data_IF_752041958656
#
_entry.id   IF_752041958656
#
_cell.length_a   1.000
_cell.length_b   1.000
_cell.length_c   1.000
_cell.angle_alpha   90.00
_cell.angle_beta   90.00
_cell.angle_gamma   90.00
#
_symmetry.space_group_name_H-M   'P 1'
#
loop_
_entity.id
_entity.type
_entity.pdbx_description
1 polymer ?
#
# COMPACT_ATOMS: atom_id res chain seq x y z
N UNK A 1 -11.45 30.28 21.36
CA UNK A 1 -11.32 29.62 19.98
C UNK A 1 -10.40 28.29 20.13
N UNK A 2 -11.36 27.29 20.07
CA UNK A 2 -10.52 26.02 20.33
C UNK A 2 -9.67 25.69 18.94
N UNK A 3 -8.04 25.31 19.49
CA UNK A 3 -7.72 24.56 17.90
C UNK A 3 -8.50 23.61 17.99
N UNK A 4 -9.09 22.67 16.29
CA UNK A 4 -9.47 21.57 16.00
C UNK A 4 -8.35 21.11 16.39
N UNK A 5 -8.18 19.90 17.27
CA UNK A 5 -7.62 18.79 16.90
C UNK A 5 -7.10 18.12 15.40
N UNK A 6 -5.62 18.33 14.82
CA UNK A 6 -5.85 17.26 13.64
C UNK A 6 -5.68 16.22 13.61
N UNK A 7 -6.85 15.11 13.05
CA UNK A 7 -6.77 13.86 13.30
C UNK A 7 -7.00 13.36 12.38
N UNK A 8 -5.69 12.61 11.63
CA UNK A 8 -5.70 12.23 10.31
C UNK A 8 -6.27 10.18 10.24
N UNK A 9 -6.78 9.98 9.14
CA UNK A 9 -7.55 8.83 9.60
C UNK A 9 -6.13 8.28 8.58
N UNK A 10 -5.59 6.86 9.41
CA UNK A 10 -4.77 6.07 8.68
C UNK A 10 -5.19 4.90 7.51
N UNK A 11 -4.55 4.36 6.48
CA UNK A 11 -5.63 4.18 5.35
C UNK A 11 -5.42 2.38 5.23
N UNK A 12 -5.84 2.16 6.83
CA UNK A 12 -5.19 0.58 6.90
C UNK A 12 -4.59 -0.08 6.39
N UNK A 13 -3.59 0.06 5.71
CA UNK A 13 -2.32 -0.19 5.47
C UNK A 13 -1.63 -0.47 6.60
N UNK A 14 -1.67 0.87 7.71
CA UNK A 14 -1.32 0.35 8.78
C UNK A 14 -1.34 -0.41 9.64
N UNK A 15 -2.52 -0.81 9.83
CA UNK A 15 -3.02 -2.45 10.36
C UNK A 15 -2.11 -3.50 9.95
N UNK A 16 -2.47 -3.76 8.82
CA UNK A 16 -1.69 -4.82 7.64
C UNK A 16 -0.55 -4.81 8.01
N UNK A 17 0.14 -3.43 7.90
CA UNK A 17 1.92 -3.37 8.68
C UNK A 17 2.50 -4.56 10.16
N UNK A 18 0.90 -3.62 10.74
CA UNK A 18 0.82 -3.81 12.35
C UNK A 18 1.03 -5.93 12.49
N UNK A 19 0.09 -6.03 11.92
CA UNK A 19 -0.42 -7.78 11.62
C UNK A 19 1.23 -8.48 11.27
N UNK A 20 1.70 -7.91 9.87
CA UNK A 20 2.87 -8.58 9.65
C UNK A 20 3.85 -8.56 10.29
N UNK A 21 3.93 -7.59 10.96
CA UNK A 21 5.35 -7.26 11.71
C UNK A 21 5.17 -7.98 13.08
N UNK A 22 3.79 -8.51 13.63
CA UNK A 22 3.45 -9.29 15.10
C UNK A 22 3.84 -11.07 14.09
N UNK A 23 3.28 -11.12 13.24
CA UNK A 23 3.51 -12.10 12.55
C UNK A 23 5.16 -12.80 12.16
N UNK A 24 5.95 -11.38 11.85
CA UNK A 24 7.41 -11.69 12.21
C UNK A 24 7.86 -12.28 13.34
N UNK A 25 7.54 -11.29 14.43
CA UNK A 25 8.26 -12.19 15.56
C UNK A 25 8.03 -13.46 16.11
N UNK A 26 6.67 -14.32 15.63
CA UNK A 26 6.46 -15.41 15.85
C UNK A 26 6.99 -16.82 14.68
N UNK A 27 7.48 -15.75 13.95
CA UNK A 27 8.04 -16.73 12.40
C UNK A 27 6.48 -17.36 11.99
N UNK A 28 5.25 -16.44 12.19
CA UNK A 28 4.37 -16.96 10.81
C UNK A 28 4.27 -15.13 10.32
N UNK A 29 5.19 -15.29 9.07
CA UNK A 29 5.02 -14.01 8.27
C UNK A 29 3.97 -13.81 7.07
N UNK A 30 2.92 -14.62 7.57
CA UNK A 30 1.89 -14.66 6.11
C UNK A 30 0.53 -14.28 7.57
N UNK A 31 0.11 -13.05 6.37
CA UNK A 31 -1.00 -12.76 7.28
C UNK A 31 -2.59 -13.61 6.10
N UNK A 32 -3.07 -14.69 6.63
CA UNK A 32 -3.82 -15.41 5.78
C UNK A 32 -5.02 -14.70 5.38
N UNK A 33 -5.83 -13.63 6.97
CA UNK A 33 -7.02 -12.68 6.48
C UNK A 33 -6.89 -11.73 7.72
N UNK A 34 -7.07 -10.42 7.29
CA UNK A 34 -7.13 -9.45 7.99
C UNK A 34 -8.52 -8.61 7.69
N UNK A 35 -9.85 -8.44 8.56
CA UNK A 35 -10.77 -7.59 8.44
C UNK A 35 -10.76 -6.35 9.44
N UNK A 36 -10.54 -5.67 8.71
CA UNK A 36 -10.70 -4.28 9.20
C UNK A 36 -12.21 -3.32 9.52
N UNK A 37 -12.85 -3.40 10.51
CA UNK A 37 -13.63 -3.02 11.07
C UNK A 37 -14.23 -1.75 11.28
N UNK A 38 -13.21 -0.82 11.58
CA UNK A 38 -13.11 0.46 11.68
C UNK A 38 -12.06 1.15 11.53
N UNK A 39 -11.88 2.11 10.99
CA UNK A 39 -10.54 3.13 10.81
C UNK A 39 -10.15 3.74 11.81
N UNK A 40 -8.71 3.49 11.97
CA UNK A 40 -7.63 3.91 13.12
C UNK A 40 -7.73 5.09 12.89
N UNK A 41 -7.23 6.18 14.01
CA UNK A 41 -7.51 8.40 14.27
C UNK A 41 -6.14 7.82 14.65
N UNK A 42 -5.41 8.83 13.45
CA UNK A 42 -4.18 9.24 14.44
C UNK A 42 -4.43 10.41 14.37
N UNK A 43 -4.37 10.26 16.58
CA UNK A 43 -4.39 12.20 17.08
C UNK A 43 -3.23 12.63 17.50
N UNK A 44 -3.55 13.64 17.63
CA UNK A 44 -1.83 14.44 18.33
C UNK A 44 -2.28 14.87 19.90
N UNK A 45 -1.60 14.21 21.00
CA UNK A 45 -0.27 14.28 20.49
C UNK A 45 -0.09 12.84 20.13
N UNK A 46 -1.27 11.92 20.19
CA UNK A 46 -0.61 10.41 19.99
C UNK A 46 -1.76 9.58 19.85
N UNK A 47 -1.95 8.55 19.58
CA UNK A 47 -3.00 7.21 19.74
C UNK A 47 -1.69 5.92 19.94
N UNK A 48 -2.57 5.79 21.39
CA UNK A 48 -2.07 3.88 21.73
C UNK A 48 -3.14 3.30 21.26
N UNK A 49 -1.88 2.50 20.55
CA UNK A 49 -1.82 0.92 20.14
C UNK A 49 -1.68 -0.54 20.63
N UNK A 50 -2.61 -1.21 20.37
CA UNK A 50 -2.44 -2.58 21.29
C UNK A 50 -2.49 -3.91 20.21
N UNK A 51 -1.67 -4.53 19.90
CA UNK A 51 -1.65 -5.91 19.06
C UNK A 51 -1.88 -7.30 19.91
N UNK A 52 -2.48 -7.90 19.81
CA UNK A 52 -2.88 -8.96 20.89
C UNK A 52 -3.17 -10.21 19.88
N UNK A 53 -1.73 -10.87 20.17
CA UNK A 53 -1.95 -12.50 19.32
C UNK A 53 -2.32 -13.42 20.42
N UNK A 54 -3.46 -14.60 20.07
CA UNK A 54 -3.91 -15.59 21.06
C UNK A 54 -3.40 -16.57 20.51
N UNK A 55 -3.28 -17.65 21.12
CA UNK A 55 -3.02 -18.74 20.99
C UNK A 55 -1.40 -18.91 20.03
N UNK A 56 -0.44 -18.27 20.28
CA UNK A 56 0.51 -17.97 19.48
C UNK A 56 1.62 -19.23 19.11
N UNK A 57 1.02 -20.21 20.03
CA UNK A 57 1.85 -21.15 19.59
C UNK A 57 0.92 -22.15 18.89
N UNK A 58 -0.42 -21.65 17.90
CA UNK A 58 -0.95 -22.58 17.34
C UNK A 58 -0.42 -22.69 15.61
N UNK A 59 -0.80 -22.96 15.32
CA UNK A 59 -0.38 -22.86 13.24
C UNK A 59 -1.17 -21.99 12.32
N UNK A 60 -2.53 -21.57 13.04
CA UNK A 60 -2.84 -20.15 12.74
C UNK A 60 -3.58 -19.27 14.46
N UNK A 61 -2.63 -18.49 14.42
CA UNK A 61 -2.58 -17.52 15.92
C UNK A 61 -3.50 -16.68 15.44
N UNK A 62 -4.59 -16.49 15.83
CA UNK A 62 -5.45 -14.83 16.00
C UNK A 62 -4.76 -13.93 16.32
N UNK A 63 -4.97 -12.88 15.60
CA UNK A 63 -4.07 -11.62 15.89
C UNK A 63 -5.40 -10.24 16.02
N UNK A 64 -5.58 -9.25 17.14
CA UNK A 64 -6.59 -8.82 16.74
C UNK A 64 -5.70 -7.02 17.64
N UNK A 65 -5.97 -5.64 16.57
CA UNK A 65 -5.44 -4.64 16.80
C UNK A 65 -6.64 -3.67 17.72
N UNK A 66 -6.07 -2.76 18.75
CA UNK A 66 -7.07 -2.00 19.79
C UNK A 66 -5.66 -1.15 19.00
N UNK A 67 -6.70 0.44 18.86
CA UNK A 67 -6.83 2.09 19.05
C UNK A 67 -7.41 2.30 19.95
N UNK A 68 -7.03 3.72 20.75
CA UNK A 68 -7.46 4.15 21.30
C UNK A 68 -6.49 6.00 21.77
N UNK A 69 -7.55 6.56 21.11
CA UNK A 69 -7.37 7.99 20.51
C UNK A 69 -6.49 9.04 21.55
N UNK A 70 -7.37 8.93 22.60
CA UNK A 70 -6.46 9.48 23.86
C UNK A 70 -5.70 8.36 24.70
N UNK A 71 -3.96 8.51 24.89
CA UNK A 71 -3.23 7.33 25.61
C UNK A 71 -3.71 7.09 27.04
N UNK A 72 -4.03 8.32 27.62
CA UNK A 72 -4.56 8.19 29.17
C UNK A 72 -6.49 8.39 29.17
N UNK A 73 -7.47 8.22 28.14
CA UNK A 73 -8.74 8.83 28.26
C UNK A 73 -9.37 7.98 27.16
N UNK A 74 -10.42 7.30 27.53
CA UNK A 74 -11.44 6.49 26.21
C UNK A 74 -11.03 4.88 26.60
N UNK A 75 -12.16 4.67 25.71
CA UNK A 75 -12.26 3.43 25.45
C UNK A 75 -11.11 2.70 24.42
N UNK A 76 -10.91 1.21 24.41
CA UNK A 76 -10.01 0.55 23.26
C UNK A 76 -11.24 0.55 22.89
N UNK A 77 -10.96 0.64 21.32
CA UNK A 77 -11.72 0.28 19.60
C UNK A 77 -11.07 -1.07 19.13
N UNK A 78 -11.74 -1.73 18.39
CA UNK A 78 -10.92 -2.85 17.76
C UNK A 78 -10.92 -2.50 16.45
N UNK A 79 -10.00 -2.33 15.84
CA UNK A 79 -10.09 -1.94 14.29
C UNK A 79 -9.96 -2.61 13.58
N UNK A 80 -9.46 -3.87 13.95
CA UNK A 80 -9.30 -5.43 12.58
C UNK A 80 -8.97 -6.18 13.86
N UNK A 81 -9.33 -7.51 13.14
CA UNK A 81 -8.93 -8.96 13.44
C UNK A 81 -8.50 -9.73 12.32
N UNK A 82 -7.86 -10.51 12.32
CA UNK A 82 -7.35 -11.79 11.58
C UNK A 82 -6.70 -12.68 12.11
N UNK A 83 -6.27 -13.68 11.20
CA UNK A 83 -5.03 -14.74 11.09
C UNK A 83 -3.67 -14.38 10.66
N UNK A 84 -2.88 -15.33 11.80
CA UNK A 84 -1.46 -15.16 11.22
C UNK A 84 -1.44 -17.16 10.70
N UNK A 85 -0.35 -16.82 9.56
CA UNK A 85 0.13 -18.46 9.06
C UNK A 85 1.37 -18.26 8.98
N UNK A 86 2.00 -19.69 9.21
CA UNK A 86 3.53 -19.97 8.76
C UNK A 86 3.46 -19.66 6.80
N UNK A 87 4.96 -19.69 6.62
CA UNK A 87 5.06 -18.70 4.88
C UNK A 87 4.98 -20.41 4.29
N UNK A 88 4.36 -20.04 3.38
CA UNK A 88 3.95 -20.85 2.09
C UNK A 88 5.01 -20.92 1.24
N UNK A 89 5.87 -22.13 0.87
CA UNK A 89 6.00 -21.87 -1.06
C UNK A 89 4.97 -21.32 -1.84
N UNK A 90 5.54 -20.36 -2.64
CA UNK A 90 4.53 -20.46 -3.77
C UNK A 90 5.30 -19.55 -4.75
N UNK A 91 4.93 -19.28 -6.48
CA UNK A 91 5.66 -18.83 -7.30
C UNK A 91 6.15 -17.61 -7.23
N UNK A 92 7.30 -17.54 -7.44
CA UNK A 92 7.90 -16.40 -6.89
C UNK A 92 6.64 -15.12 -8.40
N UNK A 93 6.16 -14.21 -7.56
CA UNK A 93 5.52 -12.81 -8.80
C UNK A 93 6.66 -12.32 -9.60
N UNK A 94 6.85 -12.45 -10.71
CA UNK A 94 7.98 -11.76 -11.17
C UNK A 94 7.26 -10.28 -11.39
N UNK A 95 7.51 -9.35 -10.29
CA UNK A 95 7.40 -8.00 -10.25
C UNK A 95 8.66 -7.74 -11.29
N UNK A 96 8.55 -7.57 -12.32
CA UNK A 96 9.67 -6.66 -13.40
C UNK A 96 9.46 -5.17 -13.49
N UNK A 97 10.50 -4.92 -13.85
CA UNK A 97 10.02 -3.25 -15.29
C UNK A 97 8.86 -3.47 -16.16
N UNK A 98 7.99 -3.08 -15.95
CA UNK A 98 7.02 -3.39 -17.35
C UNK A 98 7.36 -3.57 -18.56
N UNK A 99 6.79 -4.86 -19.42
CA UNK A 99 7.17 -5.33 -20.79
C UNK A 99 7.46 -3.98 -21.82
N UNK A 100 8.30 -4.14 -22.99
CA UNK A 100 7.98 -3.08 -24.00
C UNK A 100 6.60 -3.26 -24.42
N UNK A 101 5.84 -4.02 -24.29
CA UNK A 101 4.34 -3.61 -24.77
C UNK A 101 3.55 -3.29 -23.60
N UNK A 102 4.08 -3.25 -22.52
CA UNK A 102 3.09 -2.72 -21.81
C UNK A 102 2.62 -1.14 -21.92
N UNK A 103 1.17 -0.99 -22.07
CA UNK A 103 0.42 0.55 -22.25
C UNK A 103 0.96 1.56 -20.75
N UNK A 104 1.18 2.71 -20.93
CA UNK A 104 1.75 3.82 -20.19
C UNK A 104 0.17 4.47 -20.01
N UNK A 105 -0.20 4.44 -18.25
CA UNK A 105 -1.27 4.61 -18.02
C UNK A 105 -0.87 6.64 -17.37
N UNK A 106 -1.85 7.77 -17.22
CA UNK A 106 -1.44 9.03 -17.64
C UNK A 106 -1.99 9.08 -15.69
N UNK A 107 -0.61 9.12 -14.96
CA UNK A 107 -0.61 9.20 -13.31
C UNK A 107 -0.62 10.56 -13.35
N UNK A 108 -0.37 12.22 -14.35
CA UNK A 108 0.08 13.35 -13.56
C UNK A 108 -1.40 13.73 -12.58
N UNK A 109 -2.46 13.12 -13.12
CA UNK A 109 -3.82 13.79 -12.62
C UNK A 109 -4.10 12.71 -11.47
N UNK A 110 -3.44 11.69 -11.25
CA UNK A 110 -4.24 10.37 -10.30
C UNK A 110 -4.65 11.41 -8.78
N UNK A 111 -3.93 12.05 -8.37
CA UNK A 111 -4.20 12.53 -7.19
C UNK A 111 -5.22 13.82 -7.08
N UNK A 112 -5.89 13.79 -8.49
CA UNK A 112 -6.70 15.15 -8.52
C UNK A 112 -7.95 14.01 -8.60
N UNK A 113 -7.64 13.34 -9.26
CA UNK A 113 -9.00 12.24 -9.37
C UNK A 113 -8.92 11.81 -8.39
N UNK A 114 -8.54 11.35 -7.08
CA UNK A 114 -8.58 10.21 -5.71
C UNK A 114 -9.15 11.74 -4.79
N UNK A 115 -8.97 12.92 -4.91
CA UNK A 115 -9.06 13.91 -4.75
C UNK A 115 -10.81 14.34 -4.43
N UNK A 116 -11.18 14.69 -6.12
CA UNK A 116 -12.52 14.52 -6.67
C UNK A 116 -13.52 13.69 -5.82
N UNK A 117 -12.38 12.20 -6.14
CA UNK A 117 -13.66 11.09 -4.82
C UNK A 117 -13.49 11.21 -3.64
N UNK A 118 -13.03 12.02 -2.57
CA UNK A 118 -12.94 12.33 -0.82
C UNK A 118 -12.04 12.20 -0.71
N UNK A 119 -10.65 11.26 -1.24
CA UNK A 119 -9.09 11.09 -0.55
C UNK A 119 -8.51 11.97 -1.12
N UNK A 120 -8.13 12.92 -0.23
CA UNK A 120 -6.91 13.81 0.21
C UNK A 120 -5.76 13.27 0.75
N UNK A 121 -4.76 13.04 -0.27
CA UNK A 121 -3.55 12.47 0.57
C UNK A 121 -2.53 13.44 0.45
N UNK A 122 -1.84 13.78 1.78
CA UNK A 122 -0.94 13.93 1.69
C UNK A 122 0.73 14.14 0.93
N UNK A 123 1.61 14.77 0.96
CA UNK A 123 2.80 14.61 -0.30
C UNK A 123 3.42 12.98 0.28
N UNK A 124 3.61 12.64 1.26
CA UNK A 124 4.25 11.42 1.62
C UNK A 124 3.60 10.04 0.97
N UNK A 125 2.13 10.40 0.66
CA UNK A 125 0.82 8.98 0.17
C UNK A 125 1.14 9.84 -1.07
N UNK A 126 1.39 10.40 -2.11
CA UNK A 126 1.65 10.70 -3.03
C UNK A 126 2.70 10.20 -3.90
N UNK A 127 3.24 8.59 -3.70
CA UNK A 127 4.01 7.91 -4.60
C UNK A 127 4.03 7.21 -5.59
N UNK A 128 2.94 7.53 -5.86
CA UNK A 128 2.46 7.18 -7.65
C UNK A 128 3.48 8.10 -8.69
N UNK A 129 4.50 7.17 -9.37
CA UNK A 129 5.77 8.12 -10.28
C UNK A 129 5.45 7.58 -11.57
N UNK A 130 5.15 6.37 -11.97
CA UNK A 130 4.64 5.57 -13.16
C UNK A 130 3.80 4.52 -12.96
N UNK A 131 2.23 4.44 -14.05
CA UNK A 131 1.89 3.09 -13.84
C UNK A 131 1.77 2.57 -15.45
N UNK A 132 1.93 1.46 -15.75
CA UNK A 132 1.43 0.50 -16.88
C UNK A 132 0.20 -0.41 -17.03
N UNK A 133 0.00 -0.73 -18.16
CA UNK A 133 -1.26 -1.91 -18.22
C UNK A 133 -0.21 -3.09 -18.83
N UNK A 134 -0.45 -4.33 -18.38
CA UNK A 134 -0.12 -5.23 -18.94
C UNK A 134 -1.08 -5.96 -19.06
N UNK A 135 -1.64 -6.38 -20.36
CA UNK A 135 -3.16 -7.47 -20.32
C UNK A 135 -3.95 -6.86 -19.09
N UNK A 136 -4.42 -7.95 -18.08
CA UNK A 136 -5.15 -7.78 -16.64
C UNK A 136 -4.56 -6.45 -15.90
N UNK A 137 -2.82 -6.54 -16.00
CA UNK A 137 -2.05 -6.31 -15.12
C UNK A 137 -1.78 -5.00 -14.73
N UNK A 138 -2.27 -4.23 -13.38
CA UNK A 138 -0.96 -2.79 -13.40
C UNK A 138 -0.17 -2.88 -12.61
N UNK A 139 0.76 -2.21 -13.46
CA UNK A 139 2.02 -1.89 -12.50
C UNK A 139 2.50 -0.57 -12.52
N UNK A 140 3.14 0.11 -11.07
CA UNK A 140 3.42 1.05 -10.80
C UNK A 140 4.34 1.33 -10.04
N UNK A 141 5.65 2.55 -10.44
CA UNK A 141 6.79 2.95 -9.97
C UNK A 141 6.21 3.95 -8.85
N UNK A 142 6.86 3.18 -7.58
CA UNK A 142 6.63 4.69 -6.51
C UNK A 142 8.11 4.81 -6.02
N UNK A 143 8.03 6.25 -5.78
CA UNK A 143 9.11 7.17 -5.23
C UNK A 143 9.07 6.33 -3.81
N UNK A 144 10.18 6.10 -2.93
CA UNK A 144 10.44 5.68 -1.59
C UNK A 144 11.45 6.45 -0.90
N UNK A 145 11.25 7.99 -1.76
CA UNK A 145 12.52 8.84 -0.74
C UNK A 145 11.75 9.25 -0.08
N UNK A 146 12.61 9.38 1.11
CA UNK A 146 12.64 9.84 2.58
C UNK A 146 11.20 8.77 3.41
N UNK A 147 11.13 7.51 2.55
CA UNK A 147 10.96 6.43 3.74
C UNK A 147 11.62 5.69 4.22
N UNK A 148 11.34 5.28 5.51
CA UNK A 148 12.08 3.99 6.69
C UNK A 148 11.42 2.92 6.54
N UNK A 149 12.50 2.37 4.97
CA UNK A 149 11.83 0.86 4.76
C UNK A 149 12.38 -0.01 5.54
N UNK A 150 13.35 0.73 6.27
CA UNK A 150 14.40 -0.89 7.04
C UNK A 150 13.49 -1.34 8.05
N UNK A 151 12.86 -0.19 8.95
CA UNK A 151 12.17 -0.04 10.34
C UNK A 151 10.33 -0.75 10.19
N UNK A 152 10.14 -1.81 8.58
CA UNK A 152 8.93 -2.30 8.57
C UNK A 152 8.82 -3.29 7.57
N UNK A 153 7.74 -3.84 7.88
CA UNK A 153 7.52 -5.42 6.98
C UNK A 153 7.28 -4.91 5.41
N UNK A 154 6.43 -3.96 5.52
CA UNK A 154 6.36 -2.62 4.26
C UNK A 154 5.90 -1.87 4.63
N UNK A 155 6.08 -0.49 3.99
CA UNK A 155 5.92 0.60 4.36
C UNK A 155 4.54 1.20 3.84
N UNK A 156 3.87 1.31 5.27
CA UNK A 156 2.04 1.30 4.66
C UNK A 156 1.74 2.34 3.69
N UNK A 157 2.19 3.25 3.52
CA UNK A 157 2.48 4.60 2.28
C UNK A 157 2.98 3.62 1.14
N UNK A 158 3.75 2.80 0.54
CA UNK A 158 4.23 2.20 -0.34
C UNK A 158 3.03 1.07 -0.64
N UNK A 159 2.34 -0.01 0.38
CA UNK A 159 1.42 -0.98 0.36
C UNK A 159 -0.04 0.16 -0.08
N UNK A 160 -0.17 1.43 0.47
CA UNK A 160 -1.43 2.46 0.55
C UNK A 160 -1.35 3.00 -1.14
N UNK A 161 -0.38 3.38 -1.41
CA UNK A 161 0.25 3.85 -3.06
C UNK A 161 0.08 3.08 -3.63
N UNK A 162 0.60 1.30 -3.73
CA UNK A 162 0.12 0.48 -4.68
C UNK A 162 -0.77 0.24 -5.33
N UNK A 163 -2.13 0.58 -4.50
CA UNK A 163 -3.53 0.41 -4.91
C UNK A 163 -3.76 1.83 -5.13
N UNK A 164 -3.56 2.90 -5.19
CA UNK A 164 -4.22 4.30 -5.57
C UNK A 164 -3.76 4.09 -7.66
N UNK A 165 -3.61 3.12 -8.07
CA UNK A 165 -3.44 3.00 -9.58
C UNK A 165 -4.25 2.23 -10.08
N UNK A 166 -5.28 1.91 -8.72
CA UNK A 166 -6.72 0.94 -9.58
C UNK A 166 -7.45 2.87 -10.03
N UNK A 167 -7.75 3.54 -9.63
CA UNK A 167 -8.25 4.59 -9.78
C UNK A 167 -8.42 5.19 -11.18
N UNK A 168 -7.09 5.03 -11.85
CA UNK A 168 -6.33 5.71 -13.23
C UNK A 168 -6.50 3.78 -13.83
N UNK A 169 -6.71 2.72 -13.69
CA UNK A 169 -7.06 1.86 -14.15
C UNK A 169 -8.02 1.19 -14.26
N UNK A 170 -8.88 1.69 -13.98
CA UNK A 170 -10.54 1.45 -14.26
C UNK A 170 -11.21 0.21 -13.16
N UNK A 171 -10.32 -0.14 -12.71
CA UNK A 171 -10.70 -1.17 -11.27
C UNK A 171 -10.99 -0.09 -10.47
N UNK A 172 -12.62 -0.12 -9.48
CA UNK A 172 -13.01 0.25 -8.51
C UNK A 172 -13.29 1.92 -9.79
N UNK A 173 -13.65 1.99 -10.75
CA UNK A 173 -14.60 3.41 -11.47
C UNK A 173 -15.97 2.68 -10.34
N UNK A 174 -16.53 3.20 -9.36
CA UNK A 174 -17.69 2.94 -8.39
C UNK A 174 -18.66 3.12 -9.36
N UNK A 175 -19.89 2.30 -9.67
CA UNK A 175 -21.18 2.17 -10.18
C UNK A 175 -21.71 4.04 -10.02
N UNK A 176 -21.39 4.32 -8.81
CA UNK A 176 -21.38 6.04 -8.54
C UNK A 176 -20.05 6.73 -8.97
N UNK A 177 -20.57 7.95 -9.65
CA UNK A 177 -18.86 8.92 -9.41
C UNK A 177 -18.61 9.27 -7.79
N UNK A 178 -19.32 8.82 -6.70
CA UNK A 178 -19.30 9.22 -5.71
C UNK A 178 -18.69 8.19 -4.12
N UNK A 179 -18.72 6.72 -4.84
CA UNK A 179 -18.26 5.94 -4.04
C UNK A 179 -16.72 5.20 -3.85
N UNK A 180 -15.82 6.23 -3.16
CA UNK A 180 -14.63 5.20 -3.30
C UNK A 180 -14.60 3.97 -2.49
N UNK A 181 -13.73 3.33 -3.08
CA UNK A 181 -13.23 2.14 -2.57
C UNK A 181 -11.95 1.90 -1.43
N UNK A 182 -12.27 1.29 -0.44
CA UNK A 182 -11.39 1.33 0.56
C UNK A 182 -11.33 -0.14 1.19
N UNK A 183 -10.25 -0.57 0.93
CA UNK A 183 -9.84 -2.05 1.41
C UNK A 183 -10.03 -2.26 2.55
N UNK A 184 -11.34 -3.43 3.17
CA UNK A 184 -11.62 -3.58 4.37
C UNK A 184 -11.20 -5.01 4.94
N UNK A 185 -10.95 -5.93 3.44
CA UNK A 185 -10.69 -7.37 3.36
C UNK A 185 -9.20 -7.61 3.29
N UNK A 186 -8.75 -8.31 3.89
CA UNK A 186 -7.22 -8.89 3.09
C UNK A 186 -6.81 -10.07 3.24
N UNK A 187 -7.02 -10.47 2.31
CA UNK A 187 -6.46 -12.41 2.13
C UNK A 187 -5.29 -12.64 1.78
N UNK A 188 -4.40 -13.65 2.25
CA UNK A 188 -3.01 -14.08 2.03
C UNK A 188 -2.25 -13.05 1.39
N UNK A 189 -1.78 -12.12 2.67
CA UNK A 189 -0.94 -11.11 2.42
C UNK A 189 0.95 -11.79 3.09
N UNK A 190 1.71 -11.81 2.19
CA UNK A 190 2.68 -11.58 2.19
C UNK A 190 3.71 -10.90 1.31
N UNK A 191 4.86 -10.27 2.18
CA UNK A 191 6.37 -9.79 1.78
C UNK A 191 7.09 -10.57 1.14
N UNK A 192 7.73 -10.69 -0.30
CA UNK A 192 8.69 -11.10 -0.68
C UNK A 192 10.01 -10.87 -0.59
N UNK A 193 11.28 -11.39 -0.77
CA UNK A 193 11.96 -10.67 -0.60
C UNK A 193 12.12 -9.97 -1.57
N UNK A 194 13.01 -8.09 -1.01
CA UNK A 194 13.17 -7.06 -1.82
C UNK A 194 13.27 -7.11 -3.25
N UNK A 195 12.71 -6.96 -3.90
CA UNK A 195 13.50 -7.22 -5.37
C UNK A 195 14.45 -5.76 -5.09
N UNK A 196 15.20 -6.02 -6.16
CA UNK A 196 16.47 -4.93 -6.14
C UNK A 196 15.81 -3.87 -6.94
N UNK A 197 16.17 -2.75 -6.13
CA UNK A 197 15.53 -1.10 -6.83
C UNK A 197 16.12 -0.92 -7.90
N UNK A 198 15.75 -1.08 -9.00
CA UNK A 198 15.61 -0.66 -10.10
C UNK A 198 15.63 0.94 -9.95
N UNK A 199 16.47 2.19 -9.81
CA UNK A 199 16.80 3.08 -9.69
C UNK A 199 16.30 3.31 -11.61
N UNK A 200 14.78 3.52 -11.98
CA UNK A 200 14.19 4.20 -13.37
C UNK A 200 15.13 5.51 -13.44
N UNK A 201 15.99 5.41 -14.88
CA UNK A 201 16.68 6.52 -15.05
C UNK A 201 15.68 7.57 -15.24
N UNK A 202 15.01 8.18 -14.22
CA UNK A 202 14.68 9.37 -14.96
C UNK A 202 15.33 10.76 -16.14
N UNK A 203 14.95 9.82 -17.29
CA UNK A 203 15.97 10.06 -18.51
C UNK A 203 15.18 10.66 -19.51
N UNK A 204 14.86 11.63 -20.17
CA UNK A 204 14.24 12.44 -21.10
C UNK A 204 14.62 11.48 -22.38
N UNK A 205 14.09 11.04 -23.29
CA UNK A 205 14.43 10.39 -24.36
C UNK A 205 15.39 11.45 -25.44
N UNK A 206 16.30 12.05 -24.47
CA UNK A 206 17.39 12.35 -26.40
C UNK A 206 17.12 11.65 -27.27
N UNK A 207 16.54 12.63 -28.10
CA UNK A 207 16.50 11.73 -30.04
C UNK A 207 17.95 11.32 -30.25
N UNK A 208 17.86 9.73 -30.09
CA UNK A 208 19.37 9.36 -30.86
C UNK A 208 18.98 9.20 -32.13
N UNK A 209 19.33 9.92 -32.86
CA UNK A 209 19.46 9.82 -34.27
C UNK A 209 19.03 8.32 -34.58
N UNK A 210 18.23 8.41 -35.70
CA UNK A 210 17.92 6.83 -36.52
C UNK A 210 19.58 6.92 -37.53
N UNK A 211 19.91 5.74 -37.77
CA UNK A 211 20.83 5.81 -38.72
C UNK A 211 19.93 5.10 -39.68
N UNK A 212 20.33 6.68 -41.14
CA UNK A 212 20.00 6.24 -42.30
C UNK A 212 20.73 5.04 -42.81
N UNK A 213 19.78 4.13 -43.56
CA UNK A 213 21.17 3.20 -44.25
C UNK A 213 21.78 4.08 -45.36
N UNK A 214 22.75 4.17 -46.04
CA UNK A 214 23.33 4.64 -47.06
C UNK A 214 23.32 3.31 -48.14
N UNK A 215 22.32 3.93 -48.99
CA UNK A 215 22.19 3.09 -50.84
C UNK A 215 23.60 3.92 -51.20
N UNK A 216 24.77 3.11 -51.93
CA UNK A 216 24.87 3.32 -52.50
C UNK A 216 25.29 2.28 -53.67
N UNK A 217 25.31 2.78 -54.93
CA UNK A 217 25.09 2.07 -56.57
C UNK A 217 26.05 1.13 -56.98
#
# INVERSE_FOLDING_TARGET
>A
MGRRRQCVGDPGTGLVELALAAGQILDRPTLAELTIHAPLVVATPGTALQVVVSDPASDAPAVTIFGRERPDLGSWTMHAEGRLAAARTMAESKVGAPGPAAQTLPVDDVYAVLTDRGFTYGPAFQAVTAAWREGSDLVASLDVTGLDLASHVVHPVLLDAAMHVLAVGGLGAAETPDSALVPFVWSVVRVGPAARATRSPRGCPRRTAWPMPSASL
#
